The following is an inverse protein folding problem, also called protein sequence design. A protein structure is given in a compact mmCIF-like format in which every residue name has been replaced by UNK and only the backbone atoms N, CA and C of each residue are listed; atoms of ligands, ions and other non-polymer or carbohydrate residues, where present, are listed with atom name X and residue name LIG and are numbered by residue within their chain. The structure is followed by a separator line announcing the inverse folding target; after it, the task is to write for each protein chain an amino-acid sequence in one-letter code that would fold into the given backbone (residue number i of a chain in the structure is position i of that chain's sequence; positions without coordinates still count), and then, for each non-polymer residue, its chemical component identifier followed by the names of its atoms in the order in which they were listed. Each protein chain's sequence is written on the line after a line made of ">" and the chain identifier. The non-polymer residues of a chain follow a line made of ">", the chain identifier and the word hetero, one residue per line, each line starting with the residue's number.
data_IF_729888153125
#
_entry.id   IF_729888153125
#
_cell.length_a   1.000
_cell.length_b   1.000
_cell.length_c   1.000
_cell.angle_alpha   90.00
_cell.angle_beta   90.00
_cell.angle_gamma   90.00
#
_symmetry.space_group_name_H-M   'P 1'
#
loop_
_entity.id
_entity.type
_entity.pdbx_description
1 polymer ?
#
# COMPACT_ATOMS: atom_id res chain seq x y z
N UNK A 1 -10.14 13.32 -18.58
CA UNK A 1 -9.30 12.45 -19.00
C UNK A 1 -9.42 11.77 -20.27
N UNK A 2 -8.11 11.35 -20.19
CA UNK A 2 -7.09 10.69 -21.43
C UNK A 2 -7.96 9.53 -21.84
N UNK A 3 -9.07 9.19 -22.94
CA UNK A 3 -9.17 7.81 -23.48
C UNK A 3 -8.45 6.91 -23.57
N UNK A 4 -7.48 7.13 -24.02
CA UNK A 4 -5.76 6.03 -23.69
C UNK A 4 -6.26 5.23 -22.57
N UNK A 5 -5.76 6.17 -21.60
CA UNK A 5 -5.78 6.07 -19.88
C UNK A 5 -6.61 5.15 -19.65
N UNK A 6 -8.02 5.81 -19.70
CA UNK A 6 -9.17 4.75 -18.82
C UNK A 6 -9.27 3.28 -19.75
N UNK A 7 -8.74 3.15 -21.27
CA UNK A 7 -8.80 1.78 -21.79
C UNK A 7 -7.32 1.27 -21.35
N UNK A 8 -6.09 1.65 -21.05
CA UNK A 8 -4.98 0.80 -20.41
C UNK A 8 -5.68 0.58 -19.26
N UNK A 9 -6.23 1.68 -18.32
CA UNK A 9 -6.94 0.78 -16.80
C UNK A 9 -7.79 -0.07 -16.97
N UNK A 10 -8.59 -0.40 -17.80
CA UNK A 10 -9.75 -1.40 -17.76
C UNK A 10 -8.87 -2.56 -18.44
N UNK A 11 -8.03 -2.52 -19.26
CA UNK A 11 -7.38 -3.91 -19.55
C UNK A 11 -6.80 -4.34 -18.25
N UNK A 12 -6.07 -3.65 -17.39
CA UNK A 12 -5.05 -4.15 -16.50
C UNK A 12 -6.04 -4.65 -15.30
N UNK A 13 -7.49 -3.92 -15.36
CA UNK A 13 -8.23 -4.08 -14.26
C UNK A 13 -9.00 -5.59 -14.31
N UNK A 14 -8.82 -6.17 -15.78
CA UNK A 14 -9.36 -7.55 -16.13
C UNK A 14 -8.40 -8.46 -15.82
N UNK A 15 -7.02 -8.08 -15.64
CA UNK A 15 -5.76 -9.07 -15.53
C UNK A 15 -5.25 -8.97 -14.19
N UNK A 16 -5.77 -8.04 -13.80
CA UNK A 16 -5.08 -7.66 -11.84
C UNK A 16 -5.57 -7.84 -10.96
N UNK A 17 -7.32 -7.67 -11.01
CA UNK A 17 -8.44 -7.21 -10.73
C UNK A 17 -8.00 -5.49 -9.97
N UNK A 18 -9.76 -5.26 -9.35
CA UNK A 18 -9.38 -3.73 -9.07
C UNK A 18 -8.79 -3.19 -8.10
N UNK A 19 -8.62 -3.95 -6.92
CA UNK A 19 -7.76 -3.67 -5.94
C UNK A 19 -6.33 -3.40 -5.90
N UNK A 20 -5.96 -3.59 -7.11
CA UNK A 20 -4.30 -3.58 -7.54
C UNK A 20 -3.89 -2.44 -8.04
N UNK A 21 -4.51 -1.36 -8.77
CA UNK A 21 -4.86 -0.52 -9.80
C UNK A 21 -4.72 1.18 -9.18
N UNK A 22 -4.18 1.82 -9.01
CA UNK A 22 -4.65 3.18 -8.98
C UNK A 22 -4.30 4.23 -10.21
N UNK A 23 -4.57 5.57 -10.01
CA UNK A 23 -4.43 5.96 -11.55
C UNK A 23 -4.03 7.85 -10.66
N UNK A 24 -2.64 7.65 -10.70
CA UNK A 24 -2.14 9.18 -10.89
C UNK A 24 -2.59 10.41 -11.61
N UNK A 25 -4.00 10.97 -11.25
CA UNK A 25 -4.19 12.08 -12.27
C UNK A 25 -3.45 13.32 -12.58
N UNK A 26 -2.58 13.84 -11.46
CA UNK A 26 -1.20 14.60 -11.71
C UNK A 26 -0.43 14.10 -12.27
N UNK A 27 0.21 13.22 -12.89
CA UNK A 27 1.37 13.08 -13.54
C UNK A 27 0.70 12.11 -14.82
N UNK A 28 -0.75 11.60 -15.01
CA UNK A 28 -1.83 11.38 -15.87
C UNK A 28 -0.83 9.86 -16.18
N UNK A 29 -0.83 8.84 -15.26
CA UNK A 29 0.22 7.79 -14.91
C UNK A 29 -0.89 6.76 -14.47
N UNK A 30 -0.57 5.05 -14.58
CA UNK A 30 -1.29 4.17 -13.97
C UNK A 30 -0.10 3.79 -13.14
N UNK A 31 -0.31 3.64 -11.68
CA UNK A 31 0.47 2.93 -10.73
C UNK A 31 -0.63 1.42 -10.20
N UNK A 32 0.73 0.33 -10.13
CA UNK A 32 0.25 -0.81 -10.29
C UNK A 32 0.57 -1.18 -9.32
N UNK A 33 -0.23 -1.93 -8.50
CA UNK A 33 0.73 -2.92 -7.56
C UNK A 33 0.25 -4.14 -7.14
N UNK A 34 1.23 -4.69 -6.32
CA UNK A 34 1.67 -6.22 -6.81
C UNK A 34 2.36 -6.77 -5.93
N UNK A 35 1.71 -8.09 -5.51
CA UNK A 35 2.51 -8.81 -4.03
C UNK A 35 3.77 -9.77 -4.96
N UNK A 36 4.29 -9.75 -5.53
CA UNK A 36 5.54 -10.20 -6.16
C UNK A 36 6.12 -9.59 -7.10
N UNK A 37 7.39 -9.07 -7.04
CA UNK A 37 7.89 -8.85 -8.29
C UNK A 37 7.35 -9.14 -9.76
N UNK A 38 6.44 -8.44 -10.03
CA UNK A 38 5.88 -8.14 -12.07
C UNK A 38 6.82 -7.52 -12.85
N UNK A 39 7.68 -7.60 -13.64
CA UNK A 39 7.77 -6.27 -14.34
C UNK A 39 6.66 -5.92 -15.36
N UNK A 40 6.10 -4.83 -15.39
CA UNK A 40 5.68 -4.20 -16.32
C UNK A 40 6.06 -3.19 -17.24
N UNK A 41 6.51 -3.25 -18.93
CA UNK A 41 6.74 -1.95 -19.01
C UNK A 41 5.84 -1.28 -19.25
N UNK A 42 6.05 0.24 -19.02
CA UNK A 42 5.44 1.34 -19.36
C UNK A 42 4.60 1.74 -18.18
N UNK A 43 4.42 0.71 -17.06
CA UNK A 43 4.17 1.12 -15.52
C UNK A 43 4.65 1.28 -14.35
N UNK A 44 4.04 2.35 -13.54
CA UNK A 44 5.05 2.08 -12.45
C UNK A 44 4.38 1.30 -11.51
N UNK A 45 5.08 0.12 -11.19
CA UNK A 45 5.02 -1.04 -10.69
C UNK A 45 5.44 -1.12 -9.17
N UNK A 46 4.61 -1.24 -8.32
CA UNK A 46 5.33 -0.94 -6.30
C UNK A 46 4.70 -2.13 -5.66
N UNK A 47 5.24 -2.38 -5.07
CA UNK A 47 5.41 -3.86 -4.31
C UNK A 47 4.33 -3.21 -2.79
N UNK A 48 2.80 -4.01 -3.10
CA UNK A 48 2.14 -3.83 -2.07
C UNK A 48 2.16 -3.08 -0.90
N UNK A 49 3.26 -4.46 -0.01
CA UNK A 49 3.69 -4.35 1.28
C UNK A 49 4.50 -3.16 1.56
N UNK A 50 5.53 -2.93 0.42
CA UNK A 50 6.66 -2.05 0.66
C UNK A 50 5.90 -0.48 0.68
N UNK A 51 4.62 -0.36 -0.29
CA UNK A 51 3.82 0.91 -0.08
C UNK A 51 2.90 0.87 1.34
N UNK A 52 2.32 -0.10 1.58
CA UNK A 52 1.92 -0.18 3.16
C UNK A 52 3.01 0.03 4.37
N UNK A 53 4.37 -0.45 4.43
CA UNK A 53 4.92 -0.20 5.23
C UNK A 53 5.72 1.42 5.07
N UNK A 54 6.12 2.01 3.91
CA UNK A 54 5.67 3.66 3.78
C UNK A 54 5.10 4.35 4.21
N UNK A 55 3.40 3.98 3.85
CA UNK A 55 2.66 5.22 5.05
C UNK A 55 2.72 4.70 5.93
N UNK A 56 2.94 3.74 6.58
CA UNK A 56 3.32 3.58 8.23
C UNK A 56 4.28 4.29 8.60
N UNK A 57 5.23 4.33 8.10
CA UNK A 57 7.00 5.25 8.11
C UNK A 57 6.93 6.88 8.09
N UNK A 58 5.83 6.81 6.98
CA UNK A 58 5.66 8.07 6.86
C UNK A 58 4.37 8.79 8.28
N UNK A 59 3.67 7.99 8.07
CA UNK A 59 2.56 8.75 9.68
C UNK A 59 2.85 8.43 11.26
N UNK A 60 4.05 7.32 10.95
CA UNK A 60 4.52 7.23 12.49
C UNK A 60 6.02 7.74 12.97
N UNK A 61 6.90 8.36 11.91
CA UNK A 61 8.34 8.41 11.72
C UNK A 61 9.07 7.66 13.07
N UNK A 62 9.62 8.59 13.33
CA UNK A 62 10.99 8.14 14.64
C UNK A 62 10.20 7.34 15.72
N UNK A 63 8.77 7.34 15.88
CA UNK A 63 8.52 5.93 16.69
C UNK A 63 8.66 4.72 16.05
N UNK A 64 8.89 4.61 14.81
CA UNK A 64 8.92 2.97 13.87
C UNK A 64 10.14 2.74 14.29
N UNK A 65 10.50 1.77 15.03
CA UNK A 65 11.54 0.77 15.24
C UNK A 65 12.01 0.11 14.16
N UNK A 66 11.36 -0.91 13.93
CA UNK A 66 11.28 -2.06 13.27
C UNK A 66 10.35 -2.58 12.21
N UNK A 67 9.80 -2.60 11.42
CA UNK A 67 8.87 -3.37 10.74
C UNK A 67 9.09 -4.92 10.12
N UNK A 68 8.41 -5.78 10.43
CA UNK A 68 8.29 -7.36 10.09
C UNK A 68 7.67 -7.56 9.51
N UNK A 69 7.82 -8.35 8.08
CA UNK A 69 6.81 -8.70 6.97
C UNK A 69 6.99 -10.27 7.39
N UNK A 70 5.44 -10.78 7.79
CA UNK A 70 5.32 -12.33 7.66
C UNK A 70 4.06 -12.25 6.83
N UNK A 71 4.06 -13.27 5.74
CA UNK A 71 3.28 -12.97 4.61
C UNK A 71 3.02 -11.71 3.94
N UNK A 72 1.54 -11.81 4.69
CA UNK A 72 0.30 -10.45 4.25
C UNK A 72 0.35 -9.96 5.72
N UNK A 73 1.17 -10.07 6.78
CA UNK A 73 0.64 -8.61 8.03
C UNK A 73 2.30 -8.30 8.08
N UNK A 74 2.12 -7.00 8.19
CA UNK A 74 3.18 -5.96 8.82
C UNK A 74 3.03 -5.98 10.29
N UNK A 75 4.27 -6.26 11.08
CA UNK A 75 4.76 -6.23 12.59
C UNK A 75 5.52 -5.27 12.21
N UNK A 76 4.67 -3.97 13.20
CA UNK A 76 5.38 -2.90 13.47
C UNK A 76 5.77 -2.27 14.59
N UNK A 77 6.66 -2.40 14.98
CA UNK A 77 6.99 -2.16 16.09
C UNK A 77 7.60 -0.83 16.67
N UNK A 78 6.83 0.18 17.60
CA UNK A 78 7.03 1.23 17.96
C UNK A 78 7.82 1.19 19.83
N UNK A 79 8.16 2.18 19.74
CA UNK A 79 8.71 2.90 21.28
C UNK A 79 7.74 3.15 22.17
N UNK A 80 6.43 3.66 21.22
CA UNK A 80 5.21 4.42 22.06
C UNK A 80 3.94 4.35 21.08
N UNK A 81 2.63 4.23 21.60
CA UNK A 81 1.70 4.18 20.94
C UNK A 81 0.43 4.89 21.36
N UNK A 82 0.33 5.99 21.57
CA UNK A 82 -1.13 6.95 21.71
C UNK A 82 -2.23 6.61 20.89
N UNK A 83 -3.43 7.22 21.30
CA UNK A 83 -4.81 6.87 20.49
C UNK A 83 -4.65 7.65 19.30
N UNK A 84 -4.18 8.56 19.16
CA UNK A 84 -3.98 9.02 17.98
C UNK A 84 -3.35 8.61 16.42
N UNK A 85 -2.25 7.50 17.22
CA UNK A 85 -1.55 6.38 16.60
C UNK A 85 -2.20 5.88 16.42
N UNK A 86 -2.87 5.15 17.17
CA UNK A 86 -3.62 3.63 17.09
C UNK A 86 -5.29 4.05 15.68
N UNK A 87 -5.36 5.39 16.05
CA UNK A 87 -6.69 5.72 14.96
C UNK A 87 -5.76 5.92 13.25
N UNK A 88 -5.17 6.30 13.13
CA UNK A 88 -4.08 6.28 12.07
C UNK A 88 -3.75 4.88 11.47
N UNK A 89 -3.39 4.36 12.26
CA UNK A 89 -2.60 2.98 11.73
C UNK A 89 -4.04 2.04 11.49
N UNK A 90 -5.17 2.30 12.42
CA UNK A 90 -6.47 1.26 11.89
C UNK A 90 -7.16 1.84 10.62
N UNK A 91 -6.52 3.60 10.16
CA UNK A 91 -7.39 3.51 9.30
C UNK A 91 -6.09 3.24 7.60
N UNK A 92 -4.67 3.21 8.33
CA UNK A 92 -4.27 2.63 7.00
C UNK A 92 -4.35 0.99 7.12
N UNK A 93 -4.37 0.59 8.21
CA UNK A 93 -5.02 -1.47 8.00
C UNK A 93 -6.08 -0.76 7.31
N UNK A 94 -7.45 -0.65 7.63
CA UNK A 94 -8.52 -0.67 6.34
C UNK A 94 -8.27 -0.65 5.17
N UNK A 95 -7.51 0.27 4.80
CA UNK A 95 -7.11 0.63 3.72
C UNK A 95 -6.39 -0.63 3.02
N UNK A 96 -5.24 -0.99 3.45
CA UNK A 96 -4.19 -1.89 3.20
C UNK A 96 -5.15 -3.41 3.43
N UNK A 97 -5.68 -3.91 4.12
CA UNK A 97 -6.65 -4.72 3.85
C UNK A 97 -7.86 -5.05 2.90
N UNK A 98 -8.63 -3.69 2.68
CA UNK A 98 -9.32 -4.07 1.57
C UNK A 98 -8.89 -3.82 -0.04
N UNK A 99 -7.57 -3.02 0.02
CA UNK A 99 -7.29 -3.05 -0.99
C UNK A 99 -5.58 -4.36 -1.42
N UNK A 100 -5.44 -4.55 -0.30
CA UNK A 100 -4.19 -6.01 -0.73
C UNK A 100 -4.37 -6.63 0.30
N UNK A 101 -4.90 -7.11 1.38
CA UNK A 101 -5.56 -8.55 1.69
C UNK A 101 -4.26 -8.18 3.28
N UNK A 102 -3.64 -7.18 3.51
CA UNK A 102 -2.64 -6.91 4.51
C UNK A 102 -3.37 -6.40 5.71
N UNK A 103 -2.90 -7.17 6.86
CA UNK A 103 -3.38 -6.67 7.95
C UNK A 103 -1.89 -5.99 8.87
N UNK A 104 -1.60 -5.37 9.87
CA UNK A 104 -0.45 -4.34 10.87
C UNK A 104 -1.12 -4.87 11.98
N UNK A 105 0.25 -5.03 12.59
CA UNK A 105 -0.12 -5.31 13.96
C UNK A 105 0.72 -4.20 14.85
N UNK A 106 0.11 -3.78 15.82
CA UNK A 106 1.52 -3.07 16.57
C UNK A 106 1.96 -3.27 17.70
N UNK A 107 3.30 -3.49 18.11
CA UNK A 107 3.92 -3.81 19.11
C UNK A 107 4.65 -3.22 19.84
N UNK A 108 4.52 -2.44 21.14
CA UNK A 108 5.40 -1.69 21.84
C UNK A 108 6.80 -2.13 22.29
N UNK A 109 7.73 -1.65 22.11
CA UNK A 109 9.12 -1.95 22.91
C UNK A 109 9.89 -1.29 23.27
#
# INVERSE_FOLDING_TARGET
>A
MNERLVKEYEKLRKILGDNLIDIDMLNNQIIVYVRNKVNLEGYKVLDALDYVKEEIINSLGNLVKEIKVNKNILEVYVKDYTPQMFEIVSVIEYEANKKFGTNIVVKII
#
